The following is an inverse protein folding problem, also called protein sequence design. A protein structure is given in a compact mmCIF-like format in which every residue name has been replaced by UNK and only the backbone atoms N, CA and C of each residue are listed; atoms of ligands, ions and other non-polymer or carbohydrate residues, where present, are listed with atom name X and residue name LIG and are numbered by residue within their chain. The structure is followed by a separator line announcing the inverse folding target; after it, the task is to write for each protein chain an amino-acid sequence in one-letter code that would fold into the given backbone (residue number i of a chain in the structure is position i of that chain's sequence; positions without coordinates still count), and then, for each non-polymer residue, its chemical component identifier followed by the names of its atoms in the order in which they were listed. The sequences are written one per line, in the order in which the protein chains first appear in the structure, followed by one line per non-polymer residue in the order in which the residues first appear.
data_IF_248253335686
#
_entry.id   IF_248253335686
#
_cell.length_a   1.000
_cell.length_b   1.000
_cell.length_c   1.000
_cell.angle_alpha   90.00
_cell.angle_beta   90.00
_cell.angle_gamma   90.00
#
_symmetry.space_group_name_H-M   'P 1'
#
loop_
_entity.id
_entity.type
_entity.pdbx_description
1 polymer ?
#
# COMPACT_ATOMS: atom_id res chain seq x y z
N UNK A 1 14.46 -4.84 -26.28
CA UNK A 1 14.94 -5.55 -25.59
C UNK A 1 13.26 -5.24 -25.03
N UNK A 2 12.44 -5.92 -24.54
CA UNK A 2 11.24 -5.64 -23.79
C UNK A 2 11.01 -4.87 -22.45
N UNK A 3 10.89 -3.67 -22.21
CA UNK A 3 10.77 -3.00 -21.19
C UNK A 3 9.32 -3.49 -20.45
N UNK A 4 9.42 -4.14 -19.11
CA UNK A 4 8.28 -4.78 -18.44
C UNK A 4 7.60 -3.88 -17.92
N UNK A 5 6.42 -3.01 -17.69
CA UNK A 5 6.09 -2.48 -16.88
C UNK A 5 6.35 -2.53 -15.35
N UNK A 6 6.29 -1.99 -14.76
CA UNK A 6 6.40 -2.16 -13.33
C UNK A 6 5.14 -2.30 -13.15
N UNK A 7 4.47 -3.04 -12.02
CA UNK A 7 3.51 -3.65 -11.13
C UNK A 7 3.17 -3.41 -10.21
N UNK A 8 2.33 -2.63 -9.14
CA UNK A 8 2.24 -1.88 -7.66
C UNK A 8 0.86 -2.31 -7.26
N UNK A 9 1.31 -3.57 -6.83
CA UNK A 9 -0.12 -3.74 -6.12
C UNK A 9 -0.21 -3.37 -4.45
N UNK A 10 -1.94 -2.72 -4.36
CA UNK A 10 -1.92 -1.80 -3.06
C UNK A 10 -3.48 -3.01 -2.17
N UNK A 11 -2.91 -3.66 -1.14
CA UNK A 11 -3.30 -5.05 -0.50
C UNK A 11 -4.21 -4.07 0.61
N UNK A 12 -5.57 -3.67 1.16
CA UNK A 12 -5.92 -3.39 2.01
C UNK A 12 -7.01 -4.39 2.89
N UNK A 13 -6.58 -4.24 4.36
CA UNK A 13 -7.90 -4.70 4.87
C UNK A 13 -8.94 -4.03 5.02
N UNK A 14 -10.24 -4.54 4.04
CA UNK A 14 -11.31 -3.36 3.81
C UNK A 14 -12.09 -4.16 3.70
N UNK A 15 -13.25 -3.87 3.56
CA UNK A 15 -14.63 -4.37 2.46
C UNK A 15 -14.76 -3.05 1.55
N UNK A 16 -15.51 -4.13 0.41
CA UNK A 16 -15.41 -3.21 -0.91
C UNK A 16 -16.34 -1.64 -0.95
N UNK A 17 -15.61 -0.82 -0.96
CA UNK A 17 -16.96 0.23 -1.20
C UNK A 17 -16.79 1.15 -2.72
N UNK A 18 -18.11 1.70 -2.83
CA UNK A 18 -18.21 2.18 -4.36
C UNK A 18 -18.58 4.07 -3.10
N UNK A 19 -17.27 4.83 -3.21
CA UNK A 19 -17.71 6.08 -2.55
C UNK A 19 -16.85 6.99 -3.19
N UNK A 20 -16.63 8.52 -2.96
CA UNK A 20 -16.23 9.21 -3.23
C UNK A 20 -14.73 9.00 -3.28
N UNK A 21 -14.39 8.36 -1.95
CA UNK A 21 -12.48 7.84 -2.05
C UNK A 21 -12.40 7.38 -3.42
N UNK A 22 -13.02 6.15 -3.74
CA UNK A 22 -13.05 5.04 -4.83
C UNK A 22 -13.07 6.05 -6.31
N UNK A 23 -13.99 7.10 -6.42
CA UNK A 23 -13.73 7.68 -7.46
C UNK A 23 -12.31 8.67 -7.71
N UNK A 24 -12.08 9.37 -6.65
CA UNK A 24 -10.10 10.04 -6.50
C UNK A 24 -9.84 8.77 -7.13
N UNK A 25 -9.67 7.72 -6.23
CA UNK A 25 -8.55 6.90 -5.97
C UNK A 25 -8.60 6.53 -7.79
N UNK A 26 -9.49 6.03 -8.34
CA UNK A 26 -9.38 5.58 -9.70
C UNK A 26 -8.62 6.78 -10.68
N UNK A 27 -8.65 8.37 -10.20
CA UNK A 27 -8.36 8.91 -10.88
C UNK A 27 -6.62 8.77 -10.75
N UNK A 28 -6.05 8.76 -9.64
CA UNK A 28 -4.79 8.76 -9.33
C UNK A 28 -4.14 7.29 -10.05
N UNK A 29 -4.90 5.86 -9.85
CA UNK A 29 -4.77 4.95 -10.74
C UNK A 29 -4.70 4.93 -11.86
N UNK A 30 -5.79 5.80 -13.17
CA UNK A 30 -5.91 6.55 -14.64
C UNK A 30 -3.90 7.15 -14.74
N UNK A 31 -4.03 7.73 -13.99
CA UNK A 31 -3.29 8.99 -13.98
C UNK A 31 -1.54 8.03 -13.92
N UNK A 32 -1.49 7.29 -13.00
CA UNK A 32 -0.34 6.73 -13.17
C UNK A 32 -0.25 5.40 -14.17
N UNK A 33 -1.27 4.95 -14.91
CA UNK A 33 -1.35 4.15 -15.85
C UNK A 33 -0.29 4.25 -16.96
N UNK A 34 0.74 5.44 -17.42
CA UNK A 34 1.38 5.62 -18.04
C UNK A 34 2.81 4.90 -17.82
N UNK A 35 2.81 5.10 -16.80
CA UNK A 35 4.52 4.28 -15.80
C UNK A 35 4.12 3.12 -15.54
N UNK A 36 3.53 2.94 -14.88
CA UNK A 36 3.48 1.55 -14.03
C UNK A 36 1.76 1.17 -14.00
N UNK A 37 1.57 -0.62 -13.69
CA UNK A 37 0.69 -0.85 -13.65
C UNK A 37 -0.49 -1.18 -12.36
N UNK A 38 -0.81 -0.29 -12.00
CA UNK A 38 -1.28 -0.14 -10.35
C UNK A 38 -2.69 -0.38 -10.25
N UNK A 39 -2.82 -1.42 -9.36
CA UNK A 39 -4.21 -2.13 -8.68
C UNK A 39 -4.26 -1.81 -7.31
N UNK A 40 -5.21 -2.10 -6.94
CA UNK A 40 -6.27 -2.02 -5.23
C UNK A 40 -6.79 -3.07 -5.49
N UNK A 41 -6.41 -3.68 -3.90
CA UNK A 41 -7.14 -5.10 -3.28
C UNK A 41 -7.79 -5.02 -2.24
N UNK A 42 -8.98 -4.98 -2.14
CA UNK A 42 -9.19 -4.71 -0.55
C UNK A 42 -10.05 -6.08 0.00
N UNK A 43 -8.99 -7.08 1.05
CA UNK A 43 -9.48 -7.99 1.58
C UNK A 43 -10.43 -7.81 2.72
N UNK A 44 -10.91 -8.88 2.70
CA UNK A 44 -12.05 -9.15 4.11
C UNK A 44 -12.72 -10.29 3.71
N UNK A 45 -13.04 -11.10 4.77
CA UNK A 45 -13.55 -12.55 4.80
C UNK A 45 -14.55 -12.35 6.48
N UNK A 46 -15.12 -13.47 6.73
CA UNK A 46 -15.69 -13.86 7.63
C UNK A 46 -14.81 -14.17 8.82
N UNK A 47 -13.40 -14.84 8.40
CA UNK A 47 -12.71 -15.02 9.30
C UNK A 47 -12.23 -13.72 10.10
N UNK A 48 -11.78 -12.77 8.96
CA UNK A 48 -11.14 -11.43 9.89
C UNK A 48 -11.94 -10.64 10.24
N UNK A 49 -13.23 -11.08 10.00
CA UNK A 49 -14.51 -10.23 10.93
C UNK A 49 -14.86 -11.05 12.12
N UNK A 50 -14.85 -12.24 12.41
CA UNK A 50 -14.37 -12.91 13.44
C UNK A 50 -13.76 -12.70 14.30
N UNK A 51 -12.33 -12.45 14.01
CA UNK A 51 -11.10 -12.28 14.45
C UNK A 51 -11.15 -11.28 15.24
N UNK A 52 -11.54 -9.84 14.55
CA UNK A 52 -11.84 -8.62 15.03
C UNK A 52 -12.46 -8.28 16.47
N UNK A 53 -13.72 -9.31 16.23
CA UNK A 53 -14.40 -9.24 17.46
C UNK A 53 -13.63 -10.01 18.98
N UNK A 54 -13.01 -10.46 18.27
CA UNK A 54 -12.04 -11.40 19.27
C UNK A 54 -11.36 -10.50 20.26
N UNK A 55 -10.25 -10.13 19.43
CA UNK A 55 -9.25 -9.07 20.07
C UNK A 55 -8.36 -8.92 19.15
N UNK A 56 -7.34 -7.83 19.77
CA UNK A 56 -5.91 -7.58 18.72
C UNK A 56 -5.11 -8.62 17.71
N UNK A 57 -4.85 -9.75 18.66
CA UNK A 57 -3.81 -10.64 18.26
C UNK A 57 -4.61 -11.36 17.35
N UNK A 58 -5.40 -11.86 17.58
CA UNK A 58 -6.61 -12.64 16.29
C UNK A 58 -6.55 -11.72 15.58
N UNK A 59 -6.73 -10.68 15.06
CA UNK A 59 -7.01 -9.62 14.28
C UNK A 59 -5.66 -9.32 13.21
N UNK A 60 -4.57 -9.45 13.69
CA UNK A 60 -3.46 -9.25 13.43
C UNK A 60 -3.37 -10.79 12.45
N UNK A 61 -3.15 -11.57 13.40
CA UNK A 61 -3.16 -12.97 12.91
C UNK A 61 -3.93 -13.24 11.29
N UNK A 62 -5.04 -12.95 11.22
CA UNK A 62 -5.96 -12.84 10.78
C UNK A 62 -5.41 -12.47 8.90
N UNK A 63 -4.60 -10.70 9.61
CA UNK A 63 -4.41 -10.14 8.16
C UNK A 63 -3.07 -10.88 7.81
N UNK A 64 -2.54 -11.23 8.75
CA UNK A 64 -1.23 -11.87 8.38
C UNK A 64 -1.45 -13.41 6.98
N UNK A 65 -2.77 -14.27 7.62
CA UNK A 65 -2.70 -15.12 7.13
C UNK A 65 -3.29 -14.65 5.03
N UNK A 66 -4.04 -13.55 5.25
CA UNK A 66 -4.13 -13.37 4.11
C UNK A 66 -3.21 -12.38 2.95
N UNK A 67 -2.36 -11.86 3.46
CA UNK A 67 -1.43 -11.27 3.09
C UNK A 67 0.23 -12.31 2.89
N UNK A 68 0.15 -13.04 3.50
CA UNK A 68 2.00 -13.72 3.04
C UNK A 68 1.49 -14.38 1.95
N UNK A 69 0.58 -15.29 1.23
CA UNK A 69 0.36 -16.07 0.15
C UNK A 69 0.86 -14.76 -0.80
N UNK A 70 0.57 -13.45 -1.31
CA UNK A 70 0.61 -11.99 -1.46
C UNK A 70 2.11 -11.26 -1.76
N UNK A 71 2.85 -11.76 -0.73
CA UNK A 71 4.37 -11.57 -0.91
C UNK A 71 5.22 -11.88 -1.63
N UNK A 72 5.48 -11.72 -2.58
CA UNK A 72 5.88 -11.91 -4.42
C UNK A 72 6.67 -10.80 -5.01
N UNK A 73 7.09 -9.88 -4.67
CA UNK A 73 7.91 -9.33 -4.99
C UNK A 73 8.59 -8.39 -3.78
N UNK A 74 9.00 -7.15 -4.16
CA UNK A 74 9.32 -6.18 -3.68
C UNK A 74 8.17 -5.59 -2.32
N UNK A 75 8.02 -5.65 -1.21
CA UNK A 75 7.44 -5.65 0.05
C UNK A 75 7.02 -4.96 0.82
N UNK A 76 6.24 -3.77 0.58
CA UNK A 76 5.87 -3.01 1.66
C UNK A 76 5.39 -2.57 2.72
N UNK A 77 5.56 -2.42 3.83
CA UNK A 77 4.21 -2.53 4.62
C UNK A 77 4.17 -0.66 5.20
N UNK A 78 3.09 -0.32 5.67
CA UNK A 78 2.94 0.80 5.88
C UNK A 78 2.29 0.60 7.58
N UNK A 79 3.20 1.53 8.12
CA UNK A 79 3.37 1.09 9.47
C UNK A 79 3.99 2.73 10.29
N UNK A 80 2.79 2.84 11.41
CA UNK A 80 3.49 4.31 12.43
C UNK A 80 4.65 4.30 12.67
N UNK A 81 5.36 3.34 12.71
CA UNK A 81 6.63 2.38 13.23
C UNK A 81 7.91 2.24 12.12
N UNK A 82 7.32 2.64 11.02
CA UNK A 82 8.53 2.63 9.70
C UNK A 82 9.39 3.68 9.48
N UNK A 83 9.95 3.64 8.71
CA UNK A 83 11.13 4.83 8.96
C UNK A 83 10.21 5.84 7.90
N UNK A 84 10.53 6.98 8.08
CA UNK A 84 10.31 8.50 7.25
C UNK A 84 11.12 8.74 6.14
N UNK A 85 10.12 8.96 5.39
CA UNK A 85 11.10 9.27 3.77
C UNK A 85 10.31 10.69 3.43
N UNK A 86 11.29 11.64 3.00
CA UNK A 86 10.45 12.52 1.85
C UNK A 86 9.91 12.10 0.23
N UNK A 87 9.24 12.93 -0.32
CA UNK A 87 8.65 12.26 -1.39
C UNK A 87 9.81 11.81 -2.80
N UNK A 88 11.07 12.47 -2.39
CA UNK A 88 12.46 11.79 -3.07
C UNK A 88 12.05 10.23 -2.90
N UNK A 89 12.94 10.36 -1.08
CA UNK A 89 13.09 9.30 -0.79
C UNK A 89 11.93 7.83 -0.70
N UNK A 90 11.12 8.45 -0.88
CA UNK A 90 9.68 7.16 -1.04
C UNK A 90 9.87 6.74 -2.90
N UNK A 91 10.45 7.85 -4.05
CA UNK A 91 10.33 7.43 -4.98
C UNK A 91 12.12 6.53 -5.16
N UNK A 92 12.40 6.61 -4.36
CA UNK A 92 13.92 5.82 -4.78
C UNK A 92 13.62 4.48 -3.85
N UNK A 93 12.80 4.32 -3.18
CA UNK A 93 12.01 2.75 -2.88
C UNK A 93 11.54 2.22 -3.76
N UNK A 94 10.69 2.97 -4.68
CA UNK A 94 9.95 2.55 -6.08
C UNK A 94 11.00 1.86 -7.45
N UNK A 95 11.64 2.30 -7.30
CA UNK A 95 13.28 2.63 -8.20
C UNK A 95 13.98 0.82 -8.25
N UNK A 96 13.82 -0.02 -9.66
CA UNK A 96 14.26 -0.96 -10.00
C UNK A 96 13.53 -2.16 -9.74
N UNK A 97 12.58 -2.12 -9.52
CA UNK A 97 11.47 -3.00 -8.68
C UNK A 97 10.57 -3.17 -10.23
N UNK A 98 10.06 -4.95 -9.79
CA UNK A 98 9.39 -5.11 -11.30
C UNK A 98 7.74 -5.13 -10.72
N UNK A 99 7.92 -6.01 -9.30
CA UNK A 99 6.52 -6.03 -8.61
C UNK A 99 6.70 -5.48 -7.15
N UNK A 100 6.41 -4.41 -7.03
CA UNK A 100 5.94 -3.82 -5.33
C UNK A 100 4.54 -4.21 -4.76
N UNK A 101 4.57 -4.77 -3.68
CA UNK A 101 3.12 -4.83 -3.04
C UNK A 101 3.46 -4.26 -1.99
N UNK A 102 2.18 -3.02 -1.42
CA UNK A 102 2.10 -2.48 -0.54
C UNK A 102 0.76 -3.10 0.63
N UNK A 103 1.15 -3.41 1.69
CA UNK A 103 0.36 -3.58 2.61
C UNK A 103 0.05 -2.60 3.66
N UNK A 104 -1.16 -2.27 3.37
CA UNK A 104 -1.72 -1.11 4.68
C UNK A 104 -2.66 -2.25 6.03
N UNK A 105 -2.41 -1.88 6.84
CA UNK A 105 -3.20 -2.39 7.88
C UNK A 105 -4.19 -2.07 7.96
N UNK A 106 -5.00 -3.54 8.78
CA UNK A 106 -6.61 -3.14 9.45
C UNK A 106 -6.59 -2.22 10.11
N UNK A 107 -7.57 -2.26 11.22
CA UNK A 107 -8.22 -1.35 12.21
C UNK A 107 -6.98 -1.79 13.44
N UNK A 108 -6.28 -3.04 13.86
CA UNK A 108 -5.40 -3.46 14.73
C UNK A 108 -4.08 -3.60 14.10
N UNK A 109 -3.49 -2.86 12.98
CA UNK A 109 -2.39 -2.48 12.69
C UNK A 109 -1.59 -4.39 12.18
N UNK A 110 -0.11 -4.81 12.15
CA UNK A 110 0.16 -5.74 12.23
C UNK A 110 0.69 -6.78 12.92
N UNK A 111 1.22 -7.99 12.95
CA UNK A 111 2.06 -8.45 13.60
C UNK A 111 3.18 -8.18 13.42
N UNK A 112 4.49 -8.50 14.06
CA UNK A 112 5.35 -7.43 14.16
C UNK A 112 5.78 -8.94 13.54
N UNK A 113 6.04 -9.83 13.84
CA UNK A 113 6.46 -10.92 12.47
C UNK A 113 6.22 -11.01 10.81
N UNK A 114 5.04 -10.61 10.47
CA UNK A 114 5.01 -9.64 9.36
C UNK A 114 5.57 -8.91 8.95
N UNK A 115 5.76 -7.88 9.41
CA UNK A 115 6.29 -6.50 9.35
C UNK A 115 7.92 -6.98 9.07
N UNK A 116 8.71 -8.08 10.16
CA UNK A 116 10.13 -9.02 10.11
C UNK A 116 10.36 -9.51 8.35
N UNK A 117 9.09 -9.90 7.84
CA UNK A 117 9.02 -10.60 6.51
C UNK A 117 8.87 -8.98 5.21
N UNK A 118 8.18 -8.44 6.18
CA UNK A 118 8.54 -6.99 4.56
C UNK A 118 9.97 -6.33 4.40
N UNK A 119 10.22 -6.10 3.26
CA UNK A 119 11.39 -5.69 2.67
C UNK A 119 11.53 -4.15 3.54
N UNK A 120 10.65 -3.35 2.87
CA UNK A 120 10.70 -2.20 4.30
C UNK A 120 9.68 -1.54 4.76
N UNK A 121 9.62 -1.26 5.63
CA UNK A 121 7.81 -0.62 6.32
C UNK A 121 8.51 1.19 6.63
N UNK A 122 7.61 1.49 5.75
CA UNK A 122 7.49 3.42 5.92
C UNK A 122 6.12 3.85 6.38
N UNK A 123 6.46 4.81 7.15
CA UNK A 123 5.29 5.89 7.88
C UNK A 123 5.04 7.15 6.49
N UNK A 124 3.80 7.24 6.57
CA UNK A 124 3.31 8.02 5.49
C UNK A 124 3.26 9.32 6.53
N UNK A 125 3.26 9.47 7.62
CA UNK A 125 3.14 10.69 8.23
C UNK A 125 3.16 10.67 9.86
N UNK A 126 3.33 10.99 10.85
CA UNK A 126 3.22 10.69 11.97
C UNK A 126 1.70 11.34 12.67
N UNK A 127 1.36 11.62 11.62
CA UNK A 127 -0.57 11.73 12.35
C UNK A 127 -1.28 10.64 11.80
N UNK A 128 -2.08 10.16 12.71
CA UNK A 128 -2.50 8.85 12.69
C UNK A 128 -3.90 9.29 11.47
N UNK A 129 -4.18 8.20 10.54
CA UNK A 129 -5.02 9.05 9.44
C UNK A 129 -6.13 7.84 9.23
N UNK A 130 -7.18 8.24 9.06
CA UNK A 130 -8.49 7.71 8.50
C UNK A 130 -7.91 6.56 7.04
N UNK A 131 -8.48 5.41 7.62
CA UNK A 131 -7.85 4.11 6.45
C UNK A 131 -7.88 4.73 5.29
N UNK A 132 -9.14 5.23 4.66
CA UNK A 132 -9.21 5.78 3.55
C UNK A 132 -8.64 6.66 2.98
N UNK A 133 -8.08 7.75 4.00
CA UNK A 133 -7.42 9.13 3.86
C UNK A 133 -5.94 8.27 3.56
N UNK A 134 -5.34 7.67 4.50
CA UNK A 134 -4.06 6.57 4.20
C UNK A 134 -3.54 6.50 2.63
N UNK A 135 -5.33 5.54 2.42
CA UNK A 135 -4.74 4.56 0.76
C UNK A 135 -5.13 5.59 -0.16
N UNK A 136 -5.53 6.90 0.39
CA UNK A 136 -5.54 7.82 -1.18
C UNK A 136 -4.27 8.61 -1.00
N UNK A 137 -3.49 9.03 0.12
CA UNK A 137 -2.57 9.77 0.25
C UNK A 137 -1.15 8.22 -0.45
N UNK A 138 -1.06 7.01 -0.01
CA UNK A 138 -0.28 6.43 -0.77
C UNK A 138 -0.66 6.44 -2.17
N UNK A 139 -1.61 6.30 -2.90
CA UNK A 139 -1.88 6.58 -4.29
C UNK A 139 -1.43 7.90 -4.81
N UNK A 140 -1.56 9.27 -4.32
CA UNK A 140 -0.99 10.33 -4.59
C UNK A 140 0.78 10.16 -4.68
N UNK A 141 1.40 9.35 -3.81
CA UNK A 141 2.66 9.42 -3.77
C UNK A 141 3.32 8.67 -4.32
N UNK A 142 2.69 7.44 -4.91
CA UNK A 142 2.97 6.48 -5.82
C UNK A 142 2.85 7.16 -7.21
N UNK A 143 2.10 8.30 -7.75
CA UNK A 143 1.47 8.97 -8.92
C UNK A 143 2.71 9.64 -9.01
N UNK A 144 3.15 10.56 -7.63
CA UNK A 144 4.14 11.44 -7.58
C UNK A 144 5.49 10.70 -7.94
N UNK A 145 5.77 9.63 -7.33
CA UNK A 145 7.25 9.07 -7.36
C UNK A 145 7.40 8.89 -8.55
N UNK A 146 6.41 7.96 -9.46
CA UNK A 146 6.26 7.81 -10.99
C UNK A 146 6.73 9.35 -11.65
N UNK A 147 6.19 10.56 -11.28
CA UNK A 147 6.07 11.46 -12.10
C UNK A 147 8.06 11.83 -11.83
N UNK A 148 8.21 11.37 -10.25
CA UNK A 148 9.38 12.25 -10.13
C UNK A 148 10.69 10.88 -11.19
N UNK A 149 10.43 9.86 -11.22
CA UNK A 149 11.45 9.06 -11.70
C UNK A 149 11.28 8.82 -13.16
N UNK A 150 10.26 9.59 -13.77
CA UNK A 150 10.03 9.65 -15.23
C UNK A 150 10.22 11.19 -15.81
N UNK A 151 10.63 11.85 -14.86
CA UNK A 151 11.12 13.24 -15.10
C UNK A 151 9.39 14.47 -16.01
N UNK A 152 8.62 14.36 -15.00
CA UNK A 152 7.76 14.83 -14.84
C UNK A 152 7.32 15.75 -14.35
N UNK A 153 6.46 16.43 -14.66
CA UNK A 153 6.84 18.46 -14.01
C UNK A 153 5.89 17.77 -12.36
N UNK A 154 5.24 17.34 -12.83
CA UNK A 154 3.87 17.22 -11.21
C UNK A 154 4.65 17.59 -10.01
N UNK A 155 5.53 16.98 -9.98
CA UNK A 155 6.61 17.68 -8.67
C UNK A 155 7.11 18.86 -8.42
N UNK A 156 6.87 19.76 -7.55
CA UNK A 156 7.57 20.95 -7.61
C UNK A 156 8.25 21.11 -6.33
#
# INVERSE_FOLDING_TARGET
MICTMTKINIYSIAKSTNDEYDVIAKEFIKMSSKYAKVECFNLFNKKISKAQMIGEKEAQQSYSEVYEPLMNGYNIALDVLGKKVDSFGFAGILQNHTTINFFIGGAFGFERDFLKKCNTIVTLSDLTMAHKIAHLVLQEQIFRSLCIINNHPYHK
#
